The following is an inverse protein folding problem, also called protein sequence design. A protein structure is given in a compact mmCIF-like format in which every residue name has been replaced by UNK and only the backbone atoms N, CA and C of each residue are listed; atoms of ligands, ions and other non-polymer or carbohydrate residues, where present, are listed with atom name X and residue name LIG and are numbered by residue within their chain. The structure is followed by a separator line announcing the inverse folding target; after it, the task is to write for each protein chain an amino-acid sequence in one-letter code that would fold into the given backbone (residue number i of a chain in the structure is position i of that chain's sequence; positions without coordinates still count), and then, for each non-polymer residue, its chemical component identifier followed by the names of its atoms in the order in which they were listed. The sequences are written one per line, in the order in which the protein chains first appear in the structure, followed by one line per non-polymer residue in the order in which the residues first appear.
data_IF_276070262310
#
_entry.id   IF_276070262310
#
_cell.length_a   1.000
_cell.length_b   1.000
_cell.length_c   1.000
_cell.angle_alpha   90.00
_cell.angle_beta   90.00
_cell.angle_gamma   90.00
#
_symmetry.space_group_name_H-M   'P 1'
#
loop_
_entity.id
_entity.type
_entity.pdbx_description
1 polymer ?
#
# COMPACT_ATOMS: atom_id res chain seq x y z
N UNK A 1 2.05 -13.08 -20.82
CA UNK A 1 0.61 -12.71 -21.06
C UNK A 1 0.53 -11.21 -21.51
N UNK A 2 -0.07 -10.54 -22.58
CA UNK A 2 -0.32 -9.24 -22.84
C UNK A 2 -1.63 -8.71 -22.37
N UNK A 3 -0.87 -7.79 -22.02
CA UNK A 3 -2.19 -6.57 -21.00
C UNK A 3 -2.03 -5.43 -22.46
N UNK A 4 -3.13 -4.91 -23.00
CA UNK A 4 -3.59 -3.74 -23.73
C UNK A 4 -3.22 -2.19 -23.41
N UNK A 5 -2.22 -1.39 -23.32
CA UNK A 5 -1.75 -0.74 -22.96
C UNK A 5 -3.27 0.46 -23.28
N UNK A 6 -3.70 1.19 -21.67
CA UNK A 6 -4.48 2.29 -21.68
C UNK A 6 -3.69 3.38 -22.61
N UNK A 7 -4.21 3.97 -23.09
CA UNK A 7 -4.09 5.55 -23.92
C UNK A 7 -4.21 6.49 -22.36
N UNK A 8 -3.17 7.02 -21.96
CA UNK A 8 -3.48 7.52 -20.79
C UNK A 8 -4.15 9.03 -20.57
N UNK A 9 -4.00 9.35 -22.09
CA UNK A 9 -4.94 10.81 -22.14
C UNK A 9 -6.12 10.42 -21.77
N UNK A 10 -7.14 9.38 -22.06
CA UNK A 10 -8.28 8.72 -21.56
C UNK A 10 -8.72 8.74 -20.62
N UNK A 11 -7.69 8.17 -19.88
CA UNK A 11 -8.17 7.91 -18.38
C UNK A 11 -9.07 8.76 -17.68
N UNK A 12 -9.22 10.13 -18.20
CA UNK A 12 -9.97 11.20 -17.01
C UNK A 12 -11.54 11.51 -17.68
N UNK A 13 -11.44 10.93 -19.08
CA UNK A 13 -12.98 10.99 -19.91
C UNK A 13 -13.81 10.08 -19.38
N UNK A 14 -15.10 10.27 -20.01
CA UNK A 14 -16.60 9.37 -19.50
C UNK A 14 -16.30 8.05 -20.59
N UNK A 15 -15.34 8.47 -21.50
CA UNK A 15 -15.63 7.39 -22.66
C UNK A 15 -14.93 5.57 -21.57
N UNK A 16 -13.95 6.09 -20.88
CA UNK A 16 -13.84 4.80 -19.87
C UNK A 16 -14.85 4.74 -19.21
N UNK A 17 -15.33 5.12 -18.45
CA UNK A 17 -16.55 4.69 -17.51
C UNK A 17 -17.65 3.71 -19.05
N UNK A 18 -17.87 4.46 -19.85
CA UNK A 18 -18.75 4.01 -20.85
C UNK A 18 -18.52 2.51 -21.49
N UNK A 19 -17.08 2.47 -21.69
CA UNK A 19 -16.02 1.37 -22.22
C UNK A 19 -16.46 0.30 -21.04
N UNK A 20 -16.12 0.60 -20.05
CA UNK A 20 -16.06 -0.23 -18.67
C UNK A 20 -17.75 -1.16 -18.71
N UNK A 21 -18.94 -0.14 -18.60
CA UNK A 21 -20.39 -0.29 -18.68
C UNK A 21 -20.37 -1.59 -20.17
N UNK A 22 -19.66 -1.32 -20.85
CA UNK A 22 -20.09 -1.49 -22.67
C UNK A 22 -20.87 -0.92 -23.19
N UNK A 23 -21.11 0.36 -23.10
CA UNK A 23 -21.75 1.15 -24.12
C UNK A 23 -21.06 1.50 -24.89
N UNK A 24 -19.80 1.70 -24.47
CA UNK A 24 -18.30 2.09 -25.85
C UNK A 24 -17.36 1.33 -26.34
N UNK A 25 -17.61 1.11 -27.61
CA UNK A 25 -16.83 -0.01 -28.24
C UNK A 25 -16.05 0.07 -29.26
N UNK A 26 -15.37 1.52 -29.42
CA UNK A 26 -14.37 1.61 -29.91
C UNK A 26 -13.22 1.59 -29.34
N UNK A 27 -12.37 0.38 -29.23
CA UNK A 27 -11.12 0.00 -28.42
C UNK A 27 -9.97 0.61 -28.57
N UNK A 28 -9.86 1.30 -29.95
CA UNK A 28 -8.09 1.74 -30.29
C UNK A 28 -8.53 3.04 -29.70
N UNK A 29 -9.83 3.75 -29.29
CA UNK A 29 -9.80 5.09 -28.27
C UNK A 29 -9.21 4.67 -27.36
N UNK A 30 -9.47 3.56 -26.60
CA UNK A 30 -9.31 3.08 -25.46
C UNK A 30 -7.90 3.06 -24.68
N UNK A 31 -6.92 1.99 -25.86
CA UNK A 31 -5.88 1.43 -25.64
C UNK A 31 -5.53 1.62 -27.20
N UNK A 32 -3.70 1.72 -26.59
CA UNK A 32 -3.14 1.60 -27.86
C UNK A 32 -2.80 0.55 -28.42
N UNK A 33 -2.21 0.29 -29.70
CA UNK A 33 -1.33 -0.82 -30.34
C UNK A 33 -0.46 -1.80 -29.69
N UNK A 34 0.04 -1.02 -28.13
CA UNK A 34 1.36 -1.11 -27.44
C UNK A 34 0.70 -2.32 -26.56
N UNK A 35 1.28 -3.11 -25.72
CA UNK A 35 1.27 -4.13 -24.91
C UNK A 35 2.37 -4.56 -23.64
N UNK A 36 1.93 -4.74 -22.61
CA UNK A 36 2.43 -4.90 -21.36
C UNK A 36 2.83 -6.36 -21.63
N UNK A 37 4.02 -6.82 -21.71
CA UNK A 37 4.79 -8.38 -21.65
C UNK A 37 4.72 -8.75 -20.41
N UNK A 38 4.11 -9.58 -20.13
CA UNK A 38 3.98 -9.66 -18.39
C UNK A 38 4.09 -11.28 -18.19
N UNK A 39 5.15 -12.37 -16.96
CA UNK A 39 5.19 -13.58 -17.00
C UNK A 39 4.02 -13.75 -15.64
N UNK A 40 2.87 -13.35 -16.04
CA UNK A 40 2.07 -13.84 -15.35
C UNK A 40 0.94 -14.83 -15.89
N UNK A 41 0.42 -16.32 -15.00
CA UNK A 41 -0.78 -16.99 -15.64
C UNK A 41 -2.05 -16.53 -15.32
N UNK A 42 -2.80 -16.47 -15.71
CA UNK A 42 -4.60 -16.06 -16.00
C UNK A 42 -4.79 -16.19 -14.26
N UNK A 43 -4.76 -17.30 -13.46
CA UNK A 43 -5.13 -17.54 -12.31
C UNK A 43 -4.29 -16.42 -11.02
N UNK A 44 -3.39 -16.11 -11.62
CA UNK A 44 -2.39 -15.26 -10.66
C UNK A 44 -2.44 -13.56 -11.28
N UNK A 45 -3.40 -13.12 -12.23
CA UNK A 45 -3.86 -11.99 -12.27
C UNK A 45 -4.70 -11.02 -11.06
N UNK A 46 -5.49 -12.41 -10.44
CA UNK A 46 -6.54 -11.17 -9.38
C UNK A 46 -5.53 -10.44 -8.33
N UNK A 47 -5.59 -9.30 -8.59
CA UNK A 47 -5.23 -8.26 -7.19
C UNK A 47 -6.09 -7.74 -6.47
N UNK A 48 -6.54 -8.66 -5.02
CA UNK A 48 -7.23 -7.93 -4.42
C UNK A 48 -7.31 -6.61 -3.56
N UNK A 49 -8.53 -5.84 -4.06
CA UNK A 49 -8.83 -4.20 -3.83
C UNK A 49 -9.63 -4.24 -2.51
N UNK A 50 -8.96 -3.05 -1.98
CA UNK A 50 -9.32 -2.63 -0.73
C UNK A 50 -10.75 -2.23 -1.28
N UNK A 51 -12.00 -1.90 -0.78
CA UNK A 51 -13.11 -1.39 -0.68
C UNK A 51 -13.59 -1.09 0.97
N UNK A 52 -13.40 -0.09 1.23
CA UNK A 52 -14.07 0.46 3.10
C UNK A 52 -15.29 -0.12 3.21
N UNK A 53 -14.72 -1.13 4.11
CA UNK A 53 -15.80 -2.00 4.69
C UNK A 53 -15.75 -1.45 6.21
N UNK A 54 -16.85 -1.51 6.76
CA UNK A 54 -17.12 -1.24 8.07
C UNK A 54 -16.57 -2.35 9.12
N UNK A 55 -16.09 -3.29 8.58
CA UNK A 55 -15.72 -4.38 9.34
C UNK A 55 -14.39 -4.22 9.69
N UNK A 56 -13.63 -4.71 10.67
CA UNK A 56 -12.12 -3.96 10.58
C UNK A 56 -11.41 -5.38 10.57
N UNK A 57 -12.04 -6.40 10.80
CA UNK A 57 -11.28 -7.74 10.68
C UNK A 57 -11.08 -7.87 8.91
N UNK A 58 -12.47 -8.14 8.52
CA UNK A 58 -12.64 -8.16 7.25
C UNK A 58 -11.59 -7.17 6.58
N UNK A 59 -11.25 -6.36 7.17
CA UNK A 59 -10.50 -5.12 6.17
C UNK A 59 -9.17 -5.78 6.40
N UNK A 60 -8.43 -5.58 7.34
CA UNK A 60 -7.29 -6.75 7.65
C UNK A 60 -7.02 -8.33 6.82
N UNK A 61 -7.90 -9.04 7.10
CA UNK A 61 -7.67 -10.07 6.35
C UNK A 61 -7.67 -9.37 4.53
N UNK A 62 -8.35 -8.43 3.78
CA UNK A 62 -7.93 -8.30 2.52
C UNK A 62 -6.85 -7.77 2.28
N UNK A 63 -6.70 -7.19 3.48
CA UNK A 63 -4.85 -6.41 3.05
C UNK A 63 -3.98 -7.15 3.49
N UNK A 64 -4.13 -8.46 4.00
CA UNK A 64 -3.23 -9.54 4.14
C UNK A 64 -2.51 -10.42 2.64
N UNK A 65 -4.25 -10.65 2.14
CA UNK A 65 -4.36 -11.35 0.93
C UNK A 65 -3.92 -10.11 -0.41
N UNK A 66 -3.82 -9.16 -0.07
CA UNK A 66 -3.30 -8.33 -1.37
C UNK A 66 -1.68 -8.39 -0.70
N UNK A 67 -1.04 -8.12 0.33
CA UNK A 67 0.36 -8.34 0.28
C UNK A 67 1.19 -9.72 0.31
N UNK A 68 -0.31 -10.62 0.44
CA UNK A 68 0.46 -12.29 -0.45
C UNK A 68 0.99 -12.64 -1.85
N UNK A 69 -0.90 -12.01 -2.34
CA UNK A 69 -0.59 -11.48 -3.74
C UNK A 69 0.46 -10.74 -4.11
N UNK A 70 1.04 -9.45 -3.48
CA UNK A 70 2.23 -8.85 -4.34
C UNK A 70 3.41 -9.53 -4.34
N UNK A 71 3.33 -10.26 -2.92
CA UNK A 71 4.62 -10.71 -2.73
C UNK A 71 4.68 -12.13 -3.83
N UNK A 72 3.66 -13.06 -4.27
CA UNK A 72 3.99 -14.53 -4.84
C UNK A 72 3.53 -14.13 -6.37
N UNK A 73 3.33 -13.46 -6.66
CA UNK A 73 2.77 -12.71 -8.01
C UNK A 73 3.46 -12.23 -8.14
N UNK A 74 3.24 -10.28 -8.03
CA UNK A 74 3.49 -9.44 -8.72
C UNK A 74 5.03 -8.55 -8.44
N UNK A 75 5.72 -9.17 -7.27
CA UNK A 75 6.94 -8.36 -7.29
C UNK A 75 8.30 -9.23 -8.51
N UNK A 76 8.23 -10.29 -8.86
CA UNK A 76 9.02 -10.44 -9.86
C UNK A 76 8.76 -9.70 -11.22
N UNK A 77 7.61 -8.98 -11.29
CA UNK A 77 7.93 -8.39 -12.68
C UNK A 77 8.69 -7.20 -12.84
N UNK A 78 9.67 -7.14 -11.76
CA UNK A 78 10.21 -5.64 -11.94
C UNK A 78 9.65 -4.31 -11.38
N UNK A 79 10.43 -3.71 -10.68
CA UNK A 79 9.83 -1.66 -10.32
C UNK A 79 9.70 -1.21 -11.14
N UNK A 80 10.06 -1.51 -12.81
CA UNK A 80 9.97 -0.34 -13.65
C UNK A 80 8.21 -0.77 -14.00
N UNK A 81 8.03 -2.27 -14.22
CA UNK A 81 6.36 -2.10 -14.60
C UNK A 81 5.50 -1.84 -13.36
N UNK A 82 5.81 -2.45 -11.86
CA UNK A 82 5.14 -2.19 -10.47
C UNK A 82 4.90 -0.61 -10.44
N UNK A 83 5.87 0.18 -10.63
CA UNK A 83 6.06 1.58 -10.65
C UNK A 83 5.50 2.20 -11.23
N UNK A 84 5.04 1.53 -12.85
CA UNK A 84 4.69 2.19 -13.90
C UNK A 84 2.72 2.56 -13.73
N UNK A 85 2.22 3.40 -13.44
CA UNK A 85 0.73 4.05 -12.83
C UNK A 85 -0.17 3.38 -14.54
N UNK A 86 0.37 3.67 -15.62
CA UNK A 86 -0.48 3.35 -16.55
C UNK A 86 -0.33 1.32 -16.53
N UNK A 87 0.25 1.00 -16.18
CA UNK A 87 0.39 -0.65 -15.58
C UNK A 87 -1.07 -1.19 -15.10
N UNK A 88 -0.75 -0.66 -14.05
CA UNK A 88 -2.11 -1.03 -12.95
C UNK A 88 -3.53 -0.66 -13.55
N UNK A 89 -3.46 0.64 -14.40
CA UNK A 89 -4.65 0.86 -14.82
C UNK A 89 -5.17 0.25 -16.40
N UNK A 90 -3.93 -0.34 -17.14
CA UNK A 90 -4.14 -1.00 -18.14
C UNK A 90 -4.51 -2.78 -17.56
N UNK A 91 -3.92 -3.44 -17.10
CA UNK A 91 -4.57 -4.86 -15.61
C UNK A 91 -6.28 -4.47 -15.47
N UNK A 92 -6.21 -3.48 -14.54
CA UNK A 92 -7.72 -3.21 -14.01
C UNK A 92 -8.49 -3.38 -15.24
N UNK A 93 -8.57 -2.48 -16.38
CA UNK A 93 -8.91 -2.31 -17.14
C UNK A 93 -9.28 -3.50 -18.47
N UNK A 94 -8.09 -4.23 -18.73
CA UNK A 94 -8.09 -4.91 -19.65
C UNK A 94 -8.70 -6.42 -19.42
N UNK A 95 -7.85 -6.85 -18.06
CA UNK A 95 -8.31 -8.24 -17.51
C UNK A 95 -8.73 -8.64 -16.56
N UNK A 96 -9.24 -7.35 -15.55
CA UNK A 96 -9.52 -7.28 -14.10
C UNK A 96 -11.12 -7.31 -14.30
N UNK A 97 -11.60 -6.36 -15.04
CA UNK A 97 -12.97 -5.75 -15.44
C UNK A 97 -14.30 -6.97 -15.01
N UNK A 98 -14.05 -7.76 -15.16
CA UNK A 98 -15.40 -8.69 -15.35
C UNK A 98 -15.17 -9.44 -13.57
N UNK A 99 -13.96 -9.56 -13.02
CA UNK A 99 -13.79 -10.09 -11.54
C UNK A 99 -14.26 -8.93 -10.56
N UNK A 100 -14.07 -7.53 -10.87
CA UNK A 100 -14.26 -6.42 -10.54
C UNK A 100 -15.40 -6.69 -10.39
N UNK A 101 -16.46 -6.69 -11.70
CA UNK A 101 -17.77 -6.44 -11.51
C UNK A 101 -18.46 -7.57 -11.08
N UNK A 102 -17.97 -8.99 -10.71
CA UNK A 102 -18.37 -9.73 -10.27
C UNK A 102 -18.25 -9.97 -8.51
N UNK A 103 -17.23 -9.86 -8.10
CA UNK A 103 -16.81 -9.98 -6.39
C UNK A 103 -16.42 -8.87 -6.31
N UNK A 104 -16.43 -7.54 -6.69
CA UNK A 104 -16.64 -6.24 -5.44
C UNK A 104 -18.01 -5.72 -5.55
N UNK A 105 -19.03 -6.55 -6.64
CA UNK A 105 -20.46 -5.93 -6.69
C UNK A 105 -20.51 -4.45 -6.92
N UNK A 106 -19.60 -3.22 -8.05
CA UNK A 106 -18.71 -2.02 -8.06
C UNK A 106 -20.37 -1.90 -8.46
N UNK A 107 -20.89 -0.88 -7.31
CA UNK A 107 -22.41 -0.18 -8.09
C UNK A 107 -21.97 0.20 -9.65
N UNK A 108 -21.90 0.16 -10.87
CA UNK A 108 -22.18 0.72 -11.84
C UNK A 108 -23.26 1.59 -11.89
N UNK A 109 -23.85 1.63 -10.92
CA UNK A 109 -25.38 2.52 -10.53
C UNK A 109 -24.84 4.73 -11.27
N UNK A 110 -23.74 4.64 -11.02
CA UNK A 110 -23.08 6.18 -11.71
C UNK A 110 -21.34 5.82 -11.97
N UNK A 111 -21.18 6.72 -13.02
CA UNK A 111 -19.69 6.91 -13.13
C UNK A 111 -18.96 7.38 -12.45
N UNK A 112 -19.63 8.41 -11.13
CA UNK A 112 -18.75 8.22 -9.91
C UNK A 112 -18.59 7.53 -9.34
N UNK A 113 -19.51 6.31 -9.00
CA UNK A 113 -18.93 5.24 -8.50
C UNK A 113 -18.23 4.52 -8.73
N UNK A 114 -17.94 4.04 -10.15
CA UNK A 114 -16.84 3.33 -11.33
C UNK A 114 -15.66 4.55 -11.16
N UNK A 115 -15.72 5.72 -10.84
CA UNK A 115 -14.29 6.50 -10.71
C UNK A 115 -13.95 6.38 -9.41
N UNK A 116 -15.17 6.51 -8.33
CA UNK A 116 -14.47 6.25 -6.67
C UNK A 116 -13.38 4.56 -6.95
N UNK A 117 -14.07 3.89 -7.45
CA UNK A 117 -13.52 2.46 -7.46
C UNK A 117 -12.13 2.19 -8.43
N UNK A 118 -12.82 2.51 -9.71
CA UNK A 118 -11.55 1.81 -10.79
C UNK A 118 -10.77 2.75 -10.90
N UNK A 119 -11.22 4.31 -11.03
CA UNK A 119 -10.46 5.60 -11.34
C UNK A 119 -9.85 6.79 -10.74
N UNK A 120 -10.63 7.27 -9.37
CA UNK A 120 -10.19 7.93 -8.79
C UNK A 120 -10.67 7.66 -6.84
N UNK A 121 -9.98 8.66 -6.29
CA UNK A 121 -10.03 8.51 -4.84
C UNK A 121 -9.67 7.64 -4.18
N UNK A 122 -9.79 6.49 -4.66
CA UNK A 122 -8.86 5.41 -4.20
C UNK A 122 -7.42 5.40 -4.97
N UNK A 123 -6.61 5.83 -4.18
CA UNK A 123 -5.11 6.28 -4.49
C UNK A 123 -4.09 5.05 -4.88
N UNK A 124 -4.53 4.10 -5.80
CA UNK A 124 -4.41 2.90 -5.39
C UNK A 124 -3.21 2.75 -5.82
N UNK A 125 -2.17 4.27 -6.41
CA UNK A 125 -0.83 4.28 -6.14
C UNK A 125 -0.51 4.23 -5.05
N UNK A 126 -0.99 5.29 -3.75
CA UNK A 126 -0.30 4.75 -2.64
C UNK A 126 -0.74 3.40 -1.94
N UNK A 127 -2.06 2.79 -2.25
CA UNK A 127 -2.40 1.12 -2.11
C UNK A 127 -1.65 0.59 -2.57
N UNK A 128 -0.92 0.37 -4.01
CA UNK A 128 -0.55 -0.43 -4.46
C UNK A 128 0.90 0.08 -3.81
N UNK A 129 1.67 0.94 -4.32
CA UNK A 129 2.98 0.95 -3.71
C UNK A 129 3.27 0.86 -2.19
N UNK A 130 2.35 0.83 -1.22
CA UNK A 130 2.20 0.22 0.23
C UNK A 130 2.53 -1.45 0.29
N UNK A 131 2.05 -1.78 -0.88
CA UNK A 131 2.18 -3.45 -1.02
C UNK A 131 3.07 -4.25 -1.41
N UNK A 132 3.49 -2.94 -2.52
CA UNK A 132 4.90 -3.37 -3.39
C UNK A 132 6.42 -3.00 -2.32
N UNK A 133 6.00 -1.96 -1.43
CA UNK A 133 7.33 -1.48 -0.68
C UNK A 133 7.07 -2.79 0.53
N UNK A 134 5.95 -3.05 1.44
CA UNK A 134 5.96 -3.69 2.53
C UNK A 134 6.09 -4.69 2.05
N UNK A 135 6.10 -5.77 0.93
CA UNK A 135 6.10 -7.12 0.62
C UNK A 135 7.54 -6.84 -0.19
N UNK A 136 8.45 -6.38 -0.48
CA UNK A 136 9.86 -6.22 -1.28
C UNK A 136 10.46 -6.24 0.29
N UNK A 137 10.17 -5.23 1.05
CA UNK A 137 10.88 -5.19 2.39
C UNK A 137 11.28 -6.52 3.35
N UNK A 138 9.77 -6.90 3.38
CA UNK A 138 9.87 -8.13 4.24
C UNK A 138 10.61 -9.59 3.17
N UNK A 139 9.75 -9.61 2.22
CA UNK A 139 10.97 -10.40 1.23
C UNK A 139 12.42 -10.14 1.27
N UNK A 140 12.96 -9.13 1.23
CA UNK A 140 14.20 -8.71 1.55
C UNK A 140 14.96 -9.13 2.71
N UNK A 141 14.13 -9.05 3.68
CA UNK A 141 15.01 -9.13 5.22
C UNK A 141 14.95 -10.18 5.88
N UNK A 142 13.78 -10.67 5.51
CA UNK A 142 12.82 -11.93 6.52
C UNK A 142 12.86 -12.92 5.57
N UNK A 143 14.03 -14.28 5.67
CA UNK A 143 14.49 -14.99 4.67
C UNK A 143 13.26 -16.40 5.01
N UNK A 144 12.39 -16.40 6.05
CA UNK A 144 11.68 -17.34 5.74
C UNK A 144 10.26 -17.07 5.57
N UNK A 145 9.56 -17.67 4.68
CA UNK A 145 8.51 -17.18 3.87
C UNK A 145 7.09 -17.43 4.87
N UNK A 146 6.90 -18.26 5.71
CA UNK A 146 6.23 -18.25 6.50
C UNK A 146 5.79 -17.14 7.88
N UNK A 147 6.89 -16.34 8.24
CA UNK A 147 7.27 -15.47 9.05
C UNK A 147 6.94 -14.46 8.31
N UNK A 148 6.68 -14.28 7.26
CA UNK A 148 6.06 -12.77 6.23
C UNK A 148 4.93 -12.87 6.45
N UNK A 149 3.77 -13.60 6.87
CA UNK A 149 2.56 -13.25 7.49
C UNK A 149 2.42 -12.59 8.59
N UNK A 150 3.24 -12.73 9.37
CA UNK A 150 3.28 -11.98 10.90
C UNK A 150 4.22 -10.93 10.29
N UNK A 151 4.49 -10.40 9.68
CA UNK A 151 4.89 -8.99 9.08
C UNK A 151 3.80 -8.60 8.60
N UNK A 152 3.53 -8.72 7.31
CA UNK A 152 2.15 -8.56 7.01
C UNK A 152 1.00 -7.83 8.11
N UNK A 153 0.83 -9.20 9.05
CA UNK A 153 -0.12 -9.01 9.78
C UNK A 153 -0.11 -7.28 10.96
N UNK A 154 1.26 -7.38 11.39
CA UNK A 154 1.98 -6.43 11.85
C UNK A 154 1.93 -4.67 11.38
N UNK A 155 2.00 -4.71 9.93
CA UNK A 155 1.84 -4.06 9.05
C UNK A 155 0.09 -3.53 8.90
N UNK A 156 -0.36 -4.65 8.75
CA UNK A 156 -1.94 -4.21 8.90
C UNK A 156 -2.87 -3.45 9.45
N UNK A 157 -2.25 -4.28 11.32
CA UNK A 157 -2.55 -3.59 12.79
C UNK A 157 -1.90 -2.26 12.77
N UNK A 158 -1.13 -1.64 12.21
CA UNK A 158 -0.56 -0.61 12.28
C UNK A 158 -0.64 0.08 11.03
N UNK A 159 -1.27 0.40 10.21
CA UNK A 159 -1.68 0.99 8.90
C UNK A 159 -1.43 2.51 8.71
N UNK A 160 -1.61 2.79 9.76
CA UNK A 160 -1.43 4.63 10.43
C UNK A 160 0.08 4.91 10.47
N UNK A 161 0.70 4.11 11.35
CA UNK A 161 1.72 4.09 11.84
C UNK A 161 2.94 3.89 10.19
N UNK A 162 2.69 2.68 9.57
CA UNK A 162 2.91 2.54 8.33
C UNK A 162 3.29 3.49 6.80
N UNK A 163 1.62 3.75 7.33
CA UNK A 163 2.09 5.50 6.44
C UNK A 163 2.38 6.41 6.81
N UNK A 164 2.95 6.95 7.71
CA UNK A 164 3.82 7.92 7.94
C UNK A 164 5.27 7.65 7.74
N UNK A 165 5.79 6.31 7.87
CA UNK A 165 6.36 5.66 7.66
C UNK A 165 6.77 6.07 6.06
N UNK A 166 5.78 4.85 5.23
CA UNK A 166 6.21 4.89 3.69
C UNK A 166 6.49 6.82 3.44
N UNK A 167 5.95 8.06 3.71
CA UNK A 167 6.06 9.46 3.72
C UNK A 167 7.45 9.97 4.04
N UNK A 168 8.26 9.13 5.22
CA UNK A 168 9.45 9.64 5.80
C UNK A 168 10.85 9.38 4.83
N UNK A 169 11.52 10.21 4.83
CA UNK A 169 13.02 10.15 4.09
C UNK A 169 13.70 8.68 4.46
N UNK A 170 13.56 8.57 5.99
CA UNK A 170 13.55 6.78 6.38
C UNK A 170 13.82 5.83 5.96
N UNK A 171 11.91 6.22 5.18
CA UNK A 171 11.49 4.28 4.68
C UNK A 171 12.36 3.70 3.57
N UNK A 172 13.15 4.44 3.12
CA UNK A 172 14.46 3.85 1.70
C UNK A 172 15.28 2.82 2.46
N UNK A 173 14.83 2.61 3.78
CA UNK A 173 15.76 1.53 4.35
C UNK A 173 14.65 0.68 5.27
N UNK A 174 15.11 -0.50 4.23
CA UNK A 174 14.34 -1.90 4.73
C UNK A 174 14.13 -2.37 6.09
N UNK A 175 15.60 -2.19 6.57
CA UNK A 175 16.05 -2.56 8.21
C UNK A 175 15.31 -1.38 9.21
N UNK A 176 15.11 -0.27 8.83
CA UNK A 176 14.21 0.40 9.44
C UNK A 176 12.93 -0.41 9.76
N UNK A 177 12.34 0.05 8.55
CA UNK A 177 10.90 -1.04 9.05
C UNK A 177 10.84 -2.22 9.56
N UNK A 178 11.99 -3.23 9.57
CA UNK A 178 11.92 -4.30 10.50
C UNK A 178 12.00 -3.97 12.00
N UNK A 179 13.21 -3.27 12.67
CA UNK A 179 13.37 -2.84 13.34
C UNK A 179 12.15 -2.16 14.16
N UNK A 180 11.44 -1.40 13.53
CA UNK A 180 10.49 -0.77 13.96
C UNK A 180 9.19 -1.33 14.88
N UNK A 181 8.73 -2.33 13.31
CA UNK A 181 7.80 -3.15 13.68
C UNK A 181 8.11 -4.52 14.69
N UNK A 182 9.60 -4.60 15.09
CA UNK A 182 9.23 -5.43 16.07
C UNK A 182 9.60 -5.21 17.22
N UNK A 183 10.02 -3.50 17.08
CA UNK A 183 10.19 -2.85 18.63
C UNK A 183 8.65 -2.73 19.09
N UNK A 184 7.73 -2.55 17.81
CA UNK A 184 6.17 -2.39 18.60
C UNK A 184 5.39 -3.49 18.90
N UNK A 185 6.00 -4.77 18.85
CA UNK A 185 5.87 -6.05 19.37
C UNK A 185 6.43 -6.33 20.85
N UNK A 186 8.09 -5.87 20.67
CA UNK A 186 8.73 -6.09 21.95
C UNK A 186 8.07 -5.35 23.25
N UNK A 187 7.60 -4.08 22.87
CA UNK A 187 7.29 -2.78 23.63
C UNK A 187 5.71 -2.70 23.89
N UNK A 188 4.92 -3.45 22.85
CA UNK A 188 3.60 -3.58 23.33
C UNK A 188 2.76 -1.85 23.05
N UNK A 189 3.56 -1.88 21.99
CA UNK A 189 3.71 -0.08 21.98
C UNK A 189 2.52 0.52 21.06
N UNK A 190 1.94 -1.00 19.77
CA UNK A 190 0.70 -0.19 18.92
C UNK A 190 -0.49 0.54 19.27
N UNK A 191 -0.93 0.32 20.27
CA UNK A 191 -1.95 1.45 20.89
C UNK A 191 -1.94 2.71 21.24
N UNK A 192 0.03 2.95 21.40
CA UNK A 192 0.08 4.32 22.13
C UNK A 192 0.38 4.79 20.65
N UNK A 193 1.21 4.56 19.76
CA UNK A 193 1.68 4.77 18.79
C UNK A 193 0.38 5.26 17.64
N UNK A 194 -1.13 5.17 18.14
CA UNK A 194 -2.31 5.25 16.87
C UNK A 194 -2.51 6.73 18.07
N UNK A 195 -2.23 6.87 19.33
CA UNK A 195 -3.37 8.15 20.06
C UNK A 195 -2.47 9.46 19.60
N UNK A 196 -3.73 9.90 19.56
CA UNK A 196 -4.12 11.63 19.07
C UNK A 196 -3.21 12.49 20.21
N UNK A 197 -2.64 13.39 19.76
CA UNK A 197 -1.95 13.92 20.62
C UNK A 197 -2.03 15.65 20.23
N UNK A 198 -2.27 16.20 21.63
CA UNK A 198 -2.09 17.50 21.44
C UNK A 198 -0.85 18.84 21.65
N UNK A 199 -0.53 19.04 20.30
CA UNK A 199 0.72 19.89 20.38
C UNK A 199 0.59 21.32 19.59
N UNK A 200 -0.41 21.73 19.54
CA UNK A 200 -1.32 22.58 18.49
C UNK A 200 -2.16 22.75 18.00
N UNK A 201 -2.72 23.89 16.98
CA UNK A 201 -4.44 23.88 15.95
C UNK A 201 -4.32 22.50 14.71
N UNK A 202 -2.38 21.90 14.99
CA UNK A 202 -2.83 20.85 13.61
C UNK A 202 -3.80 19.61 13.63
N UNK A 203 -4.44 19.31 12.87
CA UNK A 203 -5.84 18.22 12.96
C UNK A 203 -5.60 16.70 13.37
N UNK A 204 -4.24 16.37 13.12
CA UNK A 204 -4.35 15.38 12.74
C UNK A 204 -2.54 14.63 12.80
N UNK A 205 -2.13 14.80 14.65
CA UNK A 205 -0.99 14.73 15.02
C UNK A 205 -1.11 13.47 16.19
N UNK A 206 -0.32 12.72 15.71
CA UNK A 206 -0.44 11.25 16.59
C UNK A 206 1.32 11.24 16.74
N UNK A 207 1.10 9.87 18.18
CA UNK A 207 2.11 10.17 18.71
C UNK A 207 3.46 8.67 17.93
N UNK A 208 2.83 7.77 16.77
CA UNK A 208 3.74 7.28 16.16
C UNK A 208 4.42 8.28 14.97
N UNK A 209 3.29 9.17 13.80
CA UNK A 209 3.87 10.12 12.87
C UNK A 209 5.21 10.93 14.23
N UNK A 210 5.26 11.06 14.93
CA UNK A 210 6.13 12.26 16.07
C UNK A 210 7.19 11.37 16.24
N UNK A 211 7.55 9.81 16.62
CA UNK A 211 8.24 9.05 16.81
C UNK A 211 8.98 8.70 15.83
N UNK A 212 8.50 8.67 14.54
CA UNK A 212 9.12 8.28 12.91
C UNK A 212 9.82 9.99 12.75
N UNK A 213 8.94 10.91 12.88
CA UNK A 213 9.76 11.96 12.57
C UNK A 213 11.26 12.27 13.30
N UNK A 214 11.25 11.62 14.68
CA UNK A 214 11.76 12.01 15.60
C UNK A 214 13.78 11.09 14.78
N UNK A 215 12.99 10.09 14.63
CA UNK A 215 14.17 8.96 14.07
C UNK A 215 14.50 9.53 12.50
N UNK A 216 13.59 10.40 11.90
CA UNK A 216 14.24 10.99 10.78
C UNK A 216 15.07 12.11 10.53
N UNK A 217 14.79 12.81 11.70
CA UNK A 217 15.82 14.00 11.82
C UNK A 217 17.12 13.41 12.88
N UNK A 218 16.95 12.56 13.61
CA UNK A 218 18.45 12.16 14.09
C UNK A 218 19.24 10.99 13.59
N UNK A 219 18.81 10.51 12.42
CA UNK A 219 19.29 9.50 11.99
C UNK A 219 19.00 9.72 10.12
N UNK A 220 20.26 10.24 9.29
CA UNK A 220 19.71 9.82 8.24
C UNK A 220 19.83 8.34 7.61
N UNK A 221 18.90 8.40 6.61
CA UNK A 221 18.12 6.37 6.60
C UNK A 221 19.52 5.71 6.39
N UNK A 222 20.85 6.51 5.71
CA UNK A 222 21.87 5.50 5.68
C UNK A 222 22.63 4.86 7.23
N UNK A 223 21.98 5.40 8.16
CA UNK A 223 22.85 5.63 9.48
C UNK A 223 21.87 4.22 10.59
N UNK A 224 20.61 4.10 10.23
CA UNK A 224 19.44 3.52 10.55
C UNK A 224 20.18 1.94 10.81
N UNK A 225 20.55 1.13 9.75
CA UNK A 225 21.57 0.14 9.60
C UNK A 225 22.73 0.14 10.84
N UNK A 226 23.21 1.34 11.32
CA UNK A 226 23.97 1.62 12.12
C UNK A 226 23.91 0.93 13.27
N UNK A 227 22.62 0.80 13.80
CA UNK A 227 22.04 1.16 15.15
C UNK A 227 21.52 -0.14 15.59
N UNK A 228 22.46 -1.04 16.33
CA UNK A 228 21.59 -2.23 16.72
C UNK A 228 20.51 -2.02 16.95
N UNK A 229 19.62 -3.21 17.84
CA UNK A 229 18.29 -3.71 17.96
C UNK A 229 17.96 -3.05 19.05
N UNK A 230 19.09 -3.07 20.40
CA UNK A 230 18.69 -2.46 21.50
C UNK A 230 18.56 -1.14 21.18
N UNK A 231 19.24 -0.56 20.75
CA UNK A 231 19.81 0.52 20.71
C UNK A 231 18.73 1.28 19.99
N UNK A 232 18.39 0.99 18.80
CA UNK A 232 16.92 1.34 18.50
C UNK A 232 16.16 1.42 19.19
N UNK A 233 15.40 0.34 19.86
CA UNK A 233 14.77 0.34 20.79
C UNK A 233 15.04 1.19 22.10
N UNK A 234 15.68 1.65 22.51
CA UNK A 234 16.87 2.69 23.07
C UNK A 234 15.77 3.60 22.82
N UNK A 235 16.51 4.41 21.44
CA UNK A 235 15.51 5.39 21.19
C UNK A 235 14.74 5.64 21.03
N UNK A 236 13.62 4.36 20.00
CA UNK A 236 11.89 4.66 20.13
C UNK A 236 11.40 4.40 21.43
N UNK A 237 11.86 4.06 22.70
CA UNK A 237 11.37 3.93 23.75
C UNK A 237 11.47 6.05 24.36
N UNK A 238 12.94 6.00 24.14
CA UNK A 238 13.13 7.75 24.09
C UNK A 238 11.90 8.98 23.78
N UNK A 239 11.87 8.50 22.42
CA UNK A 239 10.88 9.66 21.30
C UNK A 239 9.79 9.13 21.99
N UNK A 240 9.09 8.33 22.44
CA UNK A 240 7.79 7.41 22.72
C UNK A 240 7.25 8.39 24.09
N UNK A 241 8.43 8.46 24.81
CA UNK A 241 8.22 9.03 26.06
C UNK A 241 8.28 10.45 26.18
N UNK A 242 8.86 11.09 25.15
CA UNK A 242 8.64 12.87 24.42
C UNK A 242 7.11 13.02 24.42
N UNK A 243 6.10 12.37 24.18
CA UNK A 243 5.00 12.53 23.66
C UNK A 243 3.61 11.93 24.47
N UNK A 244 4.40 11.30 25.54
CA UNK A 244 3.20 10.55 26.88
C UNK A 244 2.95 11.75 26.92
N UNK A 245 2.65 12.18 28.00
CA UNK A 245 2.09 13.58 28.30
C UNK A 245 1.51 14.31 27.87
N UNK A 246 1.40 14.39 26.22
CA UNK A 246 0.61 14.94 25.15
C UNK A 246 -0.63 14.05 24.75
N UNK A 247 -0.69 12.98 25.47
CA UNK A 247 -1.94 11.77 24.67
C UNK A 247 -3.36 12.65 25.50
N UNK A 248 -4.29 12.65 24.21
CA UNK A 248 -5.21 13.04 24.84
C UNK A 248 -6.24 11.67 25.46
#
# INVERSE_FOLDING_TARGET
MKIRKLNPDIIRKSQVFEYYIGNYKNEDEIFLEEFYEIELSQENLFFPIYIPDKNEEARKAKYRQAFLCMRDNYLKLGRDILLDRNFWYSLFLDKLKDILISEYRISLDSEKDFRNVVLKKFDWENYVYKLIFGAEYIQEMIPDKEDHIRYFDLITENLDVYNYILKSEIFKNSDFLIKFLDTIVETNSSEILKKKIDLSNDKDERVGRRVINEFAKSYPAVFVHALDTEEFKNYFLKYLDHYSRFIK
#
